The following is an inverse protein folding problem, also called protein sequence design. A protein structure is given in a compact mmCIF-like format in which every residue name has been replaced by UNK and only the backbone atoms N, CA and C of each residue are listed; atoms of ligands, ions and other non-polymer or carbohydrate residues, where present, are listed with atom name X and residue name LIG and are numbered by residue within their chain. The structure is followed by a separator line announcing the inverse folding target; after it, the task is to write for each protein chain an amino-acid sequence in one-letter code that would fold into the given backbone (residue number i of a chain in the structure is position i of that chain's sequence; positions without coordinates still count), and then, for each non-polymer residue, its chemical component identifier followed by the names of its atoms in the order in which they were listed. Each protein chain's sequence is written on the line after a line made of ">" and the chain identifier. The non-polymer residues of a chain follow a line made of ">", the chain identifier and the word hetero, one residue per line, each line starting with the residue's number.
data_IF_905032371059
#
_entry.id   IF_905032371059
#
_cell.length_a   1.000
_cell.length_b   1.000
_cell.length_c   1.000
_cell.angle_alpha   90.00
_cell.angle_beta   90.00
_cell.angle_gamma   90.00
#
_symmetry.space_group_name_H-M   'P 1'
#
loop_
_entity.id
_entity.type
_entity.pdbx_description
1 polymer ?
#
# COMPACT_ATOMS: atom_id res chain seq x y z
N UNK A 1 15.39 -9.49 -1.41
CA UNK A 1 14.52 -8.38 -2.25
C UNK A 1 13.28 -9.15 -2.46
N UNK A 2 12.23 -9.41 -1.61
CA UNK A 2 10.89 -9.97 -1.26
C UNK A 2 9.79 -9.99 -1.92
N UNK A 3 9.61 -10.17 -3.22
CA UNK A 3 8.26 -10.04 -3.56
C UNK A 3 7.59 -11.04 -3.69
N UNK A 4 6.88 -10.79 -2.96
CA UNK A 4 5.71 -12.18 -2.45
C UNK A 4 4.42 -11.32 -2.82
N UNK A 5 3.60 -12.33 -4.29
CA UNK A 5 2.13 -11.71 -5.06
C UNK A 5 1.20 -12.26 -3.73
N UNK A 6 0.58 -11.60 -3.24
CA UNK A 6 -0.76 -12.17 -3.12
C UNK A 6 -2.09 -12.50 -3.63
N UNK A 7 -2.26 -13.42 -4.36
CA UNK A 7 -3.67 -13.51 -5.46
C UNK A 7 -2.34 -12.36 -6.96
N UNK A 8 -3.63 -12.95 -7.97
CA UNK A 8 -2.67 -12.56 -9.04
C UNK A 8 -2.63 -11.30 -8.99
N UNK A 9 -3.12 -10.21 -8.66
CA UNK A 9 -3.49 -8.77 -8.68
C UNK A 9 -2.92 -7.93 -7.78
N UNK A 10 -1.85 -7.99 -6.40
CA UNK A 10 -2.21 -7.85 -5.48
C UNK A 10 0.33 -7.70 -5.36
N UNK A 11 0.54 -6.19 -4.69
CA UNK A 11 1.30 -5.81 -4.82
C UNK A 11 1.79 -4.81 -3.26
N UNK A 12 2.04 -5.00 -2.50
CA UNK A 12 2.09 -4.65 -0.95
C UNK A 12 3.85 -4.29 -0.86
N UNK A 13 4.13 -3.52 -0.35
CA UNK A 13 5.11 -3.68 0.17
C UNK A 13 5.14 -2.81 1.24
N UNK A 14 5.68 -3.36 2.67
CA UNK A 14 6.17 -3.18 3.57
C UNK A 14 7.69 -2.13 3.89
N UNK A 15 7.70 -0.81 4.03
CA UNK A 15 8.91 -0.42 4.04
C UNK A 15 9.68 -0.28 5.34
N UNK A 16 10.71 -0.05 5.47
CA UNK A 16 11.48 -0.02 6.89
C UNK A 16 10.96 1.31 7.67
N UNK A 17 10.92 1.38 8.83
CA UNK A 17 10.49 3.10 9.68
C UNK A 17 11.43 4.02 8.56
N UNK A 18 10.78 5.11 8.33
CA UNK A 18 11.75 6.11 7.44
C UNK A 18 11.89 6.45 6.22
N UNK A 19 10.89 5.92 5.72
CA UNK A 19 10.27 5.74 3.99
C UNK A 19 10.05 6.89 3.81
N UNK A 20 10.88 8.03 2.98
CA UNK A 20 10.23 9.15 2.16
C UNK A 20 10.18 8.74 0.87
N UNK A 21 8.51 9.19 0.15
CA UNK A 21 7.76 8.64 -0.96
C UNK A 21 7.00 9.71 -1.78
N UNK A 22 7.33 10.34 -3.04
CA UNK A 22 6.58 11.23 -3.78
C UNK A 22 5.91 10.12 -4.92
N UNK A 23 5.15 10.70 -5.49
CA UNK A 23 4.32 10.51 -6.68
C UNK A 23 3.70 11.49 -7.96
N UNK A 24 3.36 10.46 -9.00
CA UNK A 24 2.52 11.02 -10.14
C UNK A 24 1.95 10.38 -10.71
N UNK A 25 0.64 11.07 -10.93
CA UNK A 25 -0.60 10.26 -11.76
C UNK A 25 -0.75 11.24 -13.29
N UNK A 26 0.14 9.80 -14.24
CA UNK A 26 0.00 10.54 -15.68
C UNK A 26 -1.47 10.01 -16.52
N UNK A 27 -2.06 8.95 -15.90
CA UNK A 27 -3.44 8.49 -16.25
C UNK A 27 -4.73 9.29 -15.95
N UNK A 28 -5.40 9.78 -17.11
CA UNK A 28 -6.93 10.35 -17.06
C UNK A 28 -8.33 10.06 -16.25
N UNK A 29 -8.06 8.51 -15.82
CA UNK A 29 -9.04 7.77 -14.98
C UNK A 29 -8.33 7.33 -13.96
N UNK A 30 -7.74 7.94 -13.14
CA UNK A 30 -6.70 7.26 -11.50
C UNK A 30 -7.87 6.73 -10.59
N UNK A 31 -7.47 5.57 -10.09
CA UNK A 31 -8.22 5.27 -8.80
C UNK A 31 -7.53 5.02 -7.88
N UNK A 32 -7.05 5.89 -7.12
CA UNK A 32 -6.19 5.73 -5.89
C UNK A 32 -6.79 6.68 -4.63
N UNK A 33 -5.66 5.84 -3.39
CA UNK A 33 -6.36 6.28 -2.10
C UNK A 33 -4.68 7.00 -1.41
N UNK A 34 -5.03 8.05 -0.92
CA UNK A 34 -4.08 8.83 -0.09
C UNK A 34 -3.22 9.27 -0.83
N UNK A 35 -3.08 9.11 -2.06
CA UNK A 35 -2.08 9.94 -3.08
C UNK A 35 -1.62 11.11 -2.91
N UNK A 36 -2.56 12.09 -2.59
CA UNK A 36 -2.04 13.51 -2.22
C UNK A 36 -1.17 13.42 -0.90
N UNK A 37 -0.95 12.64 -0.09
CA UNK A 37 -0.08 12.59 0.66
C UNK A 37 1.68 12.61 0.16
N UNK A 38 1.59 11.96 -0.93
CA UNK A 38 2.95 12.09 -2.04
C UNK A 38 3.38 13.67 -1.99
N UNK A 39 2.73 14.65 -1.80
CA UNK A 39 3.06 15.94 -2.37
C UNK A 39 4.13 16.43 -1.12
N UNK A 40 5.01 16.65 -1.55
CA UNK A 40 6.17 17.18 -0.55
C UNK A 40 5.41 18.17 0.20
N UNK A 41 4.74 19.23 -0.26
CA UNK A 41 4.65 20.00 0.76
C UNK A 41 3.25 19.78 1.93
N UNK A 42 3.07 18.32 1.71
CA UNK A 42 2.24 17.56 3.47
C UNK A 42 3.11 17.68 4.66
N UNK A 43 1.93 17.66 5.25
CA UNK A 43 2.83 17.30 6.78
C UNK A 43 3.42 16.02 6.53
N UNK A 44 2.81 14.47 6.58
CA UNK A 44 3.66 13.58 6.54
C UNK A 44 3.96 13.17 5.63
N UNK A 45 5.38 12.90 5.45
CA UNK A 45 6.42 12.74 4.97
C UNK A 45 7.53 11.63 4.89
N UNK A 46 6.31 10.67 5.43
CA UNK A 46 6.84 9.27 5.18
C UNK A 46 5.58 8.35 5.25
N UNK A 47 5.34 7.23 4.37
CA UNK A 47 4.59 6.27 3.98
C UNK A 47 5.39 4.68 4.89
N UNK A 48 4.10 4.05 5.22
CA UNK A 48 4.16 3.06 5.87
C UNK A 48 3.74 1.49 4.64
N UNK A 49 2.94 1.88 4.12
CA UNK A 49 3.33 0.95 2.56
C UNK A 49 2.59 1.62 1.54
N UNK A 50 2.52 0.78 0.33
CA UNK A 50 2.12 0.96 -0.88
C UNK A 50 0.86 -0.09 -0.93
N UNK A 51 -0.22 0.07 -1.81
CA UNK A 51 -0.81 -1.42 -2.21
C UNK A 51 -1.04 -1.32 -3.92
N UNK A 52 -0.80 -1.64 -4.36
CA UNK A 52 -1.51 -1.85 -5.71
C UNK A 52 -2.34 -3.03 -5.77
N UNK A 53 -2.79 -3.12 -6.50
CA UNK A 53 -4.31 -3.78 -6.82
C UNK A 53 -5.12 -3.93 -8.11
N UNK A 54 -5.74 -4.93 -8.38
CA UNK A 54 -6.60 -4.82 -9.09
C UNK A 54 -8.19 -4.55 -8.75
N UNK A 55 -9.14 -4.60 -9.10
CA UNK A 55 -10.65 -4.61 -9.13
C UNK A 55 -10.84 -3.29 -9.12
N UNK A 56 -10.44 -2.24 -10.34
CA UNK A 56 -10.66 -0.71 -10.02
C UNK A 56 -10.78 -0.13 -8.72
N UNK A 57 -11.77 0.98 -8.61
CA UNK A 57 -11.85 1.99 -7.33
C UNK A 57 -12.46 0.92 -6.48
N UNK A 58 -12.55 -0.45 -6.36
CA UNK A 58 -13.12 -1.47 -5.24
C UNK A 58 -11.91 -2.14 -4.87
N UNK A 59 -11.16 -2.37 -5.40
CA UNK A 59 -9.49 -2.92 -4.78
C UNK A 59 -8.61 -1.99 -3.86
N UNK A 60 -9.56 -0.64 -4.16
CA UNK A 60 -8.38 0.43 -3.06
C UNK A 60 -9.24 0.00 -1.58
N UNK A 61 -10.11 -0.79 -1.29
CA UNK A 61 -10.51 -1.34 -0.17
C UNK A 61 -9.51 -2.26 0.62
N UNK A 62 -8.79 -3.00 -0.20
CA UNK A 62 -7.37 -3.50 0.23
C UNK A 62 -6.64 -3.29 1.31
N UNK A 63 -6.27 -1.66 0.94
CA UNK A 63 -5.87 -0.73 1.57
C UNK A 63 -6.37 -0.79 3.52
N UNK A 64 -7.47 -0.95 3.35
CA UNK A 64 -7.80 -1.09 4.93
C UNK A 64 -7.66 -1.98 5.87
N UNK A 65 -7.66 -3.51 5.08
CA UNK A 65 -6.58 -4.63 5.53
C UNK A 65 -5.11 -4.49 5.92
N UNK A 66 -4.31 -3.64 5.11
CA UNK A 66 -3.31 -3.74 5.80
C UNK A 66 -2.99 -2.27 6.70
N UNK A 67 -4.21 -1.33 7.05
CA UNK A 67 -4.16 -0.18 8.11
C UNK A 67 -4.49 -1.38 9.26
N UNK A 68 -5.06 -2.01 8.96
CA UNK A 68 -5.88 -2.34 10.50
C UNK A 68 -4.46 -3.54 10.86
N UNK A 69 -3.76 -4.32 9.69
CA UNK A 69 -2.78 -4.87 10.81
C UNK A 69 -1.54 -3.63 11.28
N UNK A 70 -0.98 -2.73 10.25
CA UNK A 70 -0.01 -1.41 10.65
C UNK A 70 -0.68 -0.93 12.09
N UNK A 71 -2.00 -1.06 12.37
CA UNK A 71 -2.17 -0.28 13.79
C UNK A 71 -2.29 -0.98 14.83
N UNK A 72 -2.60 -2.97 14.32
CA UNK A 72 -2.06 -3.72 15.23
C UNK A 72 -0.83 -3.89 15.94
N UNK A 73 -0.03 -3.49 14.96
CA UNK A 73 1.28 -3.93 15.25
C UNK A 73 2.45 -2.26 15.57
N UNK A 74 1.21 -1.39 15.77
CA UNK A 74 1.62 0.03 16.45
C UNK A 74 2.81 1.02 15.50
N UNK A 75 2.52 0.84 13.89
CA UNK A 75 3.18 0.85 13.13
C UNK A 75 2.50 2.25 12.53
N UNK A 76 2.66 3.68 12.34
CA UNK A 76 1.87 4.73 12.03
C UNK A 76 2.85 5.81 11.71
N UNK A 77 1.83 6.90 11.75
CA UNK A 77 2.67 8.09 11.69
C UNK A 77 1.68 9.04 13.27
N UNK A 78 2.55 9.68 13.74
CA UNK A 78 2.38 10.06 15.26
C UNK A 78 1.44 11.04 15.33
N UNK A 79 0.28 11.16 15.88
CA UNK A 79 -0.55 11.95 16.39
C UNK A 79 -0.91 12.09 17.53
N UNK A 80 -1.78 12.97 18.26
CA UNK A 80 -2.21 13.04 19.64
C UNK A 80 -3.48 12.23 19.85
N UNK A 81 -3.79 11.02 19.05
CA UNK A 81 -4.64 10.14 19.13
C UNK A 81 -4.34 8.80 18.74
N UNK A 82 -2.84 8.74 18.45
CA UNK A 82 -2.35 7.79 18.35
C UNK A 82 -1.81 7.59 17.40
N UNK A 83 -0.73 6.18 16.51
CA UNK A 83 -0.09 6.00 15.53
C UNK A 83 -1.47 6.17 14.41
N UNK A 84 -1.19 6.92 13.67
CA UNK A 84 -2.56 6.31 11.81
C UNK A 84 -1.56 5.93 10.91
N UNK A 85 -1.67 4.99 10.88
CA UNK A 85 -1.06 3.84 9.42
C UNK A 85 -1.19 4.96 8.71
N UNK A 86 -0.11 4.95 7.41
CA UNK A 86 -0.19 5.72 6.33
C UNK A 86 -0.11 4.75 5.34
N UNK A 87 -0.71 4.92 4.17
CA UNK A 87 -1.18 3.26 3.25
C UNK A 87 -1.59 3.77 1.92
N UNK A 88 -0.76 3.97 0.91
CA UNK A 88 -1.25 4.57 -0.34
C UNK A 88 -1.56 3.15 -1.38
N UNK A 89 -2.77 4.00 -2.15
CA UNK A 89 -3.54 2.63 -2.31
C UNK A 89 -3.42 2.79 -4.15
N UNK A 90 -2.97 2.49 -5.23
CA UNK A 90 -3.57 2.66 -6.69
C UNK A 90 -4.02 1.12 -6.83
N UNK A 91 -5.08 1.16 -7.94
CA UNK A 91 -5.76 0.00 -8.17
C UNK A 91 -5.64 -0.05 -9.48
N UNK A 92 -5.82 -0.70 -10.34
CA UNK A 92 -6.34 -1.04 -12.12
C UNK A 92 -7.59 -1.48 -12.44
N UNK A 93 -7.85 -0.94 -13.21
CA UNK A 93 -9.16 -2.23 -13.74
C UNK A 93 -8.54 -3.35 -14.75
N UNK A 94 -9.16 -4.32 -14.20
CA UNK A 94 -8.92 -5.78 -14.56
C UNK A 94 -10.20 -6.42 -14.27
N UNK A 95 -11.36 -5.61 -14.04
CA UNK A 95 -13.01 -6.18 -14.08
C UNK A 95 -13.56 -7.32 -14.93
N UNK A 96 -12.80 -7.12 -16.58
CA UNK A 96 -13.13 -7.65 -17.51
C UNK A 96 -12.50 -8.82 -17.90
N UNK A 97 -11.37 -9.21 -16.56
CA UNK A 97 -10.43 -10.63 -16.91
C UNK A 97 -11.03 -11.66 -15.64
N UNK A 98 -11.38 -12.34 -16.19
CA UNK A 98 -12.27 -13.21 -14.66
C UNK A 98 -13.28 -12.83 -14.40
N UNK A 99 -13.37 -13.51 -12.79
CA UNK A 99 -14.74 -12.63 -12.27
C UNK A 99 -14.49 -11.27 -11.77
N UNK A 100 -15.87 -10.69 -12.19
CA UNK A 100 -15.85 -9.05 -11.48
C UNK A 100 -16.23 -9.03 -10.32
N UNK A 101 -16.87 -10.20 -9.41
CA UNK A 101 -17.09 -10.06 -8.32
C UNK A 101 -15.72 -11.15 -7.40
N UNK A 102 -14.36 -11.34 -8.02
CA UNK A 102 -13.61 -12.02 -7.04
C UNK A 102 -12.60 -10.79 -7.31
N UNK A 103 -12.31 -9.98 -6.04
CA UNK A 103 -11.34 -8.52 -6.38
C UNK A 103 -11.12 -8.43 -4.55
N UNK A 104 -9.27 -8.32 -4.65
CA UNK A 104 -8.88 -7.42 -3.38
C UNK A 104 -9.71 -6.63 -2.70
N UNK A 105 -9.68 -7.16 -1.49
CA UNK A 105 -10.32 -6.73 0.05
C UNK A 105 -9.88 -7.05 0.98
N UNK A 106 -10.59 -5.97 2.17
CA UNK A 106 -9.98 -5.92 3.67
C UNK A 106 -9.26 -7.10 4.03
N UNK A 107 -10.43 -8.07 4.19
CA UNK A 107 -9.85 -9.29 4.84
C UNK A 107 -8.76 -10.32 4.71
N UNK A 108 -8.85 -10.40 3.30
CA UNK A 108 -8.23 -10.77 2.33
C UNK A 108 -6.40 -10.34 2.28
N UNK A 109 -6.56 -9.13 2.12
CA UNK A 109 -5.26 -7.88 2.19
C UNK A 109 -4.81 -8.14 3.52
N UNK A 110 -5.39 -8.36 4.47
CA UNK A 110 -5.04 -8.13 5.91
C UNK A 110 -4.34 -9.78 6.23
N UNK A 111 -4.66 -10.69 5.97
CA UNK A 111 -4.22 -12.03 6.26
C UNK A 111 -2.69 -12.33 5.77
N UNK A 112 -2.50 -11.51 3.95
CA UNK A 112 -1.47 -11.73 2.72
C UNK A 112 -0.26 -10.40 3.36
N UNK A 113 -1.10 -9.46 4.02
CA UNK A 113 0.00 -8.60 4.38
C UNK A 113 0.54 -8.63 5.75
N UNK A 114 -0.27 -9.32 6.98
CA UNK A 114 0.76 -9.95 7.54
C UNK A 114 1.95 -11.08 7.66
N UNK A 115 1.09 -12.05 6.53
CA UNK A 115 2.32 -12.83 5.86
C UNK A 115 3.52 -12.83 5.57
N UNK A 116 3.93 -11.11 4.57
CA UNK A 116 4.69 -11.13 3.34
C UNK A 116 5.14 -10.19 5.02
N UNK A 117 4.84 -8.98 5.83
CA UNK A 117 5.19 -8.14 6.76
C UNK A 117 6.15 -9.71 7.57
N UNK A 118 6.16 -10.51 8.42
CA UNK A 118 6.60 -11.09 9.06
C UNK A 118 7.81 -12.13 8.54
N UNK A 119 7.48 -12.45 6.96
CA UNK A 119 8.65 -12.74 6.51
C UNK A 119 9.33 -12.01 6.06
N UNK A 120 9.25 -10.45 5.95
CA UNK A 120 10.40 -9.29 5.53
C UNK A 120 11.56 -9.19 6.72
N UNK A 121 11.05 -9.31 8.28
CA UNK A 121 11.28 -9.12 9.30
C UNK A 121 12.26 -10.16 10.11
N UNK A 122 12.89 -10.81 9.50
CA UNK A 122 13.34 -12.46 9.16
C UNK A 122 14.53 -11.94 7.81
N UNK A 123 14.54 -10.72 7.06
CA UNK A 123 15.66 -10.87 6.42
C UNK A 123 16.50 -9.67 6.22
N UNK A 124 16.11 -8.95 7.24
CA UNK A 124 16.66 -7.52 7.76
C UNK A 124 17.82 -7.25 6.93
N UNK A 125 18.06 -6.41 6.04
CA UNK A 125 19.46 -5.62 5.92
C UNK A 125 19.01 -3.69 5.60
N UNK A 126 18.86 -3.27 6.80
CA UNK A 126 18.97 -1.70 6.97
C UNK A 126 19.84 -1.40 5.82
N UNK A 127 18.80 -0.27 4.60
CA UNK A 127 18.92 0.43 4.16
C UNK A 127 17.71 1.99 3.96
N UNK A 128 17.94 2.83 4.36
CA UNK A 128 17.54 4.21 3.90
C UNK A 128 17.48 4.20 2.43
N UNK A 129 15.83 4.05 1.55
CA UNK A 129 15.43 4.15 0.56
C UNK A 129 14.56 5.12 0.64
N UNK A 130 14.74 5.80 -0.58
CA UNK A 130 13.95 6.84 -0.92
C UNK A 130 13.05 6.27 -2.36
N UNK A 131 11.52 6.26 -2.43
CA UNK A 131 10.98 5.72 -3.46
C UNK A 131 9.69 6.50 -4.16
N UNK A 132 9.69 6.08 -5.98
CA UNK A 132 9.23 7.17 -6.52
C UNK A 132 8.27 6.45 -7.05
N UNK A 133 6.85 6.78 -6.52
CA UNK A 133 5.86 5.97 -6.86
C UNK A 133 5.74 6.73 -8.63
N UNK A 134 5.38 5.56 -9.96
CA UNK A 134 4.97 6.12 -11.43
C UNK A 134 3.58 5.40 -11.27
N UNK A 135 2.72 6.31 -11.52
CA UNK A 135 1.56 5.64 -12.42
C UNK A 135 1.06 5.72 -13.93
N UNK A 136 1.45 4.66 -14.67
CA UNK A 136 1.22 5.20 -15.92
C UNK A 136 0.21 4.02 -16.95
N UNK A 137 -0.02 4.20 -18.07
CA UNK A 137 -1.25 3.53 -18.93
C UNK A 137 -0.45 2.27 -19.37
#
# INVERSE_FOLDING_TARGET
>A
MDRLKCSNWLYSHSFPQETVASGEIRGGAPATRDFALLDPTRLVDQINAVVLSGGSAFGLSACSGVMEFLEEANIGFNTSAGKVPIVVGLSLFDLGSGSSTVRPGTKKERSCFSSIFNSAIGASRSRNRSYCIKMER
#
